data_IF_782760916708
#
_entry.id   IF_782760916708
#
_cell.length_a   1.000
_cell.length_b   1.000
_cell.length_c   1.000
_cell.angle_alpha   90.00
_cell.angle_beta   90.00
_cell.angle_gamma   90.00
#
_symmetry.space_group_name_H-M   'P 1'
#
loop_
_entity.id
_entity.type
_entity.pdbx_description
1 polymer ?
#
# COMPACT_ATOMS: atom_id res chain seq x y z
N UNK A 1 3.42 31.33 10.92
CA UNK A 1 3.30 30.19 10.18
C UNK A 1 4.22 29.39 9.08
N UNK A 2 5.20 28.35 8.78
CA UNK A 2 6.32 27.93 7.81
C UNK A 2 7.07 27.19 8.26
N UNK A 3 6.97 26.71 9.82
CA UNK A 3 8.24 25.72 10.01
C UNK A 3 7.94 24.53 10.49
N UNK A 4 6.69 24.33 10.35
CA UNK A 4 6.76 22.61 10.83
C UNK A 4 6.74 21.61 9.34
N UNK A 5 6.96 22.24 8.06
CA UNK A 5 7.08 21.22 6.95
C UNK A 5 8.47 20.41 6.77
N UNK A 6 9.64 20.95 7.37
CA UNK A 6 10.86 20.48 7.42
C UNK A 6 11.55 19.21 7.81
N UNK A 7 10.59 19.16 9.00
CA UNK A 7 11.30 18.17 9.48
C UNK A 7 10.71 16.99 9.30
N UNK A 8 9.46 17.23 8.80
CA UNK A 8 8.95 15.44 8.21
C UNK A 8 9.96 14.85 7.12
N UNK A 9 10.46 15.75 6.41
CA UNK A 9 11.47 15.13 5.13
C UNK A 9 12.82 14.92 5.69
N UNK A 10 13.23 15.17 7.00
CA UNK A 10 14.38 15.61 7.70
C UNK A 10 14.63 14.01 7.95
N UNK A 11 13.33 13.81 8.86
CA UNK A 11 13.23 12.15 9.27
C UNK A 11 12.88 11.01 8.34
N UNK A 12 11.87 11.19 7.35
CA UNK A 12 11.57 10.19 6.42
C UNK A 12 13.10 9.92 5.35
N UNK A 13 13.92 10.67 5.28
CA UNK A 13 15.02 10.62 4.80
C UNK A 13 16.45 9.64 5.60
N UNK A 14 16.36 9.49 6.79
CA UNK A 14 17.07 8.70 7.53
C UNK A 14 16.55 7.73 7.66
N UNK A 15 15.17 7.33 7.75
CA UNK A 15 14.49 6.10 8.22
C UNK A 15 14.61 5.17 6.52
N UNK A 16 14.67 6.27 5.71
CA UNK A 16 14.68 5.15 4.19
C UNK A 16 16.09 4.53 4.37
N UNK A 17 17.10 5.65 4.55
CA UNK A 17 18.44 4.89 4.11
C UNK A 17 18.68 3.94 5.21
N UNK A 18 18.35 4.01 6.48
CA UNK A 18 18.38 2.76 7.11
C UNK A 18 17.78 1.62 7.07
N UNK A 19 16.86 1.21 6.47
CA UNK A 19 16.39 0.07 5.83
C UNK A 19 17.21 -0.33 4.61
N UNK A 20 17.96 0.78 3.49
CA UNK A 20 18.37 0.21 2.54
C UNK A 20 19.83 -0.38 1.95
N UNK A 21 20.55 -0.84 3.72
CA UNK A 21 21.82 -1.36 3.99
C UNK A 21 21.53 -2.93 4.45
N UNK A 22 20.45 -3.64 4.12
CA UNK A 22 20.79 -4.72 4.75
C UNK A 22 20.81 -6.18 3.67
N UNK A 23 22.04 -6.36 2.73
CA UNK A 23 22.05 -6.96 1.65
C UNK A 23 22.07 -8.58 1.88
N UNK A 24 20.45 -8.99 1.51
CA UNK A 24 20.41 -10.41 1.99
C UNK A 24 21.66 -11.65 1.16
N UNK A 25 22.52 -12.10 1.02
CA UNK A 25 23.74 -13.04 0.74
C UNK A 25 22.63 -13.57 -0.59
N UNK A 26 23.34 -13.42 -1.78
CA UNK A 26 22.08 -13.66 -3.12
C UNK A 26 23.37 -15.17 -3.66
N UNK A 27 23.29 -16.04 -3.76
CA UNK A 27 23.72 -17.23 -4.10
C UNK A 27 23.93 -17.15 -5.87
N UNK A 28 25.05 -17.33 -6.59
CA UNK A 28 25.73 -16.58 -7.90
C UNK A 28 24.82 -17.00 -9.11
N UNK A 29 24.00 -17.90 -9.01
CA UNK A 29 23.54 -18.42 -10.40
C UNK A 29 21.53 -18.14 -10.15
N UNK A 30 21.29 -17.37 -9.53
CA UNK A 30 20.04 -16.64 -9.74
C UNK A 30 20.28 -15.55 -10.99
N UNK A 31 19.57 -15.57 -11.87
CA UNK A 31 19.41 -14.58 -13.49
C UNK A 31 18.67 -13.85 -12.37
N UNK A 32 19.10 -12.30 -12.53
CA UNK A 32 17.84 -11.53 -12.28
C UNK A 32 16.87 -11.04 -12.59
N UNK A 33 15.64 -11.24 -12.60
CA UNK A 33 14.79 -10.95 -12.89
C UNK A 33 14.30 -9.23 -12.81
N UNK A 34 14.65 -8.99 -14.15
CA UNK A 34 14.12 -7.40 -14.34
C UNK A 34 12.71 -7.36 -13.82
N UNK A 35 12.06 -6.59 -12.58
CA UNK A 35 10.83 -6.56 -12.36
C UNK A 35 11.51 -4.71 -12.70
N UNK A 36 10.90 -4.58 -13.69
CA UNK A 36 10.85 -2.80 -14.48
C UNK A 36 9.74 -2.50 -13.05
N UNK A 37 10.78 -1.63 -12.41
CA UNK A 37 9.94 -0.79 -11.75
C UNK A 37 9.58 0.23 -12.55
N UNK A 38 8.23 0.58 -13.01
CA UNK A 38 7.46 1.52 -13.78
C UNK A 38 7.44 2.90 -13.27
N UNK A 39 8.67 3.95 -13.47
CA UNK A 39 9.02 5.01 -12.94
C UNK A 39 7.60 5.89 -12.94
N UNK A 40 6.51 6.12 -11.98
CA UNK A 40 5.50 7.00 -12.12
C UNK A 40 5.94 8.05 -12.15
N UNK A 41 5.53 9.01 -13.81
CA UNK A 41 5.97 10.31 -14.36
C UNK A 41 5.04 11.34 -13.65
N UNK A 42 5.71 12.51 -14.10
CA UNK A 42 4.71 13.73 -13.55
C UNK A 42 3.42 13.97 -14.07
N UNK A 43 3.42 12.88 -15.73
CA UNK A 43 1.59 12.88 -16.33
C UNK A 43 1.07 11.99 -15.82
N UNK A 44 1.87 10.75 -14.88
CA UNK A 44 0.67 9.52 -14.59
C UNK A 44 -0.56 9.93 -13.40
N UNK A 45 -1.56 9.67 -14.03
CA UNK A 45 -1.81 9.34 -12.72
C UNK A 45 -2.01 8.25 -12.12
N UNK A 46 -1.47 8.44 -10.61
CA UNK A 46 -1.21 7.63 -9.55
C UNK A 46 -2.77 7.51 -8.61
N UNK A 47 -2.84 6.09 -8.19
CA UNK A 47 -3.79 5.26 -7.34
C UNK A 47 -3.02 4.08 -6.28
N UNK A 48 -3.41 5.28 -5.23
CA UNK A 48 -2.43 4.65 -3.97
C UNK A 48 -3.01 4.25 -2.62
N UNK A 49 -3.01 2.97 -2.40
CA UNK A 49 -3.68 2.69 -1.04
C UNK A 49 -2.72 3.09 -0.02
N UNK A 50 -3.49 3.09 1.01
CA UNK A 50 -3.34 3.83 2.45
C UNK A 50 -4.06 2.82 2.90
N UNK A 51 -2.68 2.16 4.42
CA UNK A 51 -3.48 1.27 5.03
C UNK A 51 -3.04 1.96 6.16
N UNK A 52 -3.74 1.45 7.43
CA UNK A 52 -3.53 1.01 8.61
C UNK A 52 -3.70 0.24 9.44
N UNK A 53 -2.49 -0.27 9.86
CA UNK A 53 -2.30 -1.91 10.18
C UNK A 53 -1.91 -1.67 11.87
N UNK A 54 -3.22 -2.57 12.41
CA UNK A 54 -2.69 -2.97 13.79
C UNK A 54 -2.22 -3.80 14.03
N UNK A 55 -1.13 -4.18 14.19
CA UNK A 55 -0.20 -5.77 14.20
C UNK A 55 0.75 -5.62 15.49
N UNK A 56 -0.11 -6.77 16.74
CA UNK A 56 0.22 -6.97 17.70
C UNK A 56 1.38 -8.65 18.00
N UNK A 57 2.47 -8.12 18.99
CA UNK A 57 2.76 -9.06 19.14
C UNK A 57 2.61 -10.53 19.51
N UNK A 58 0.94 -11.10 19.27
CA UNK A 58 0.92 -12.12 19.07
C UNK A 58 -0.45 -12.32 18.42
N UNK A 59 -0.72 -11.12 17.30
CA UNK A 59 -1.32 -11.58 16.40
C UNK A 59 -1.25 -10.67 15.31
N UNK A 60 -1.46 -11.63 14.11
CA UNK A 60 -1.37 -11.31 12.61
C UNK A 60 -2.05 -9.77 11.89
N UNK A 61 -2.33 -9.36 13.26
CA UNK A 61 -2.97 -7.75 13.21
C UNK A 61 -3.78 -7.67 12.27
N UNK A 62 -4.64 -6.65 11.83
CA UNK A 62 -6.05 -6.36 11.18
C UNK A 62 -5.57 -5.03 10.93
N UNK A 63 -6.07 -4.72 9.36
CA UNK A 63 -6.51 -3.76 9.04
C UNK A 63 -7.67 -2.28 9.55
N UNK A 64 -7.02 -1.84 10.35
CA UNK A 64 -8.04 -0.69 11.10
C UNK A 64 -8.31 0.82 10.25
N UNK A 65 -7.89 0.98 8.70
CA UNK A 65 -8.65 2.07 8.23
C UNK A 65 -7.08 1.48 6.73
N UNK A 66 -8.39 1.60 5.99
CA UNK A 66 -8.41 1.46 4.15
C UNK A 66 -8.67 2.50 3.76
N UNK A 67 -7.72 3.52 2.84
CA UNK A 67 -8.20 4.49 2.26
C UNK A 67 -7.46 3.97 0.83
N UNK A 68 -8.34 5.00 -0.73
CA UNK A 68 -7.54 5.16 -1.81
C UNK A 68 -7.58 6.67 -1.99
N UNK A 69 -5.83 6.90 -2.08
CA UNK A 69 -5.70 8.41 -2.63
C UNK A 69 -5.83 8.15 -4.51
N UNK A 70 -6.28 8.82 -5.54
CA UNK A 70 -5.98 9.15 -6.39
C UNK A 70 -5.79 10.33 -6.71
N UNK A 71 -4.73 10.55 -7.76
CA UNK A 71 -3.98 12.18 -8.07
C UNK A 71 -4.37 11.62 -10.00
N UNK A 72 -4.73 12.65 -10.55
CA UNK A 72 -4.83 12.72 -12.05
C UNK A 72 -4.38 14.51 -12.34
N UNK A 73 -3.05 14.32 -12.34
CA UNK A 73 -2.52 16.10 -12.96
C UNK A 73 -2.78 16.01 -13.98
N UNK A 74 -3.45 15.22 -14.81
CA UNK A 74 -3.92 16.10 -16.74
C UNK A 74 -4.93 16.98 -16.40
N UNK A 75 -6.20 16.25 -15.25
CA UNK A 75 -7.15 16.80 -15.00
C UNK A 75 -7.18 17.79 -13.49
N UNK A 76 -5.80 18.30 -12.83
CA UNK A 76 -5.93 18.95 -11.95
C UNK A 76 -7.02 18.56 -10.77
N UNK A 77 -6.87 17.20 -10.24
CA UNK A 77 -8.42 16.66 -9.21
C UNK A 77 -7.10 15.47 -8.74
N UNK A 78 -7.46 15.53 -7.23
CA UNK A 78 -6.88 14.98 -6.06
C UNK A 78 -8.17 13.89 -5.77
N UNK A 79 -8.03 12.84 -5.15
CA UNK A 79 -9.08 12.57 -4.80
C UNK A 79 -8.93 11.31 -3.59
N UNK A 80 -10.09 11.54 -1.86
CA UNK A 80 -9.27 10.62 -1.28
C UNK A 80 -10.74 9.76 -0.86
N UNK A 81 -11.04 8.60 -0.48
CA UNK A 81 -11.87 7.60 -0.37
C UNK A 81 -11.43 6.66 0.78
N UNK A 82 -12.44 7.28 1.66
CA UNK A 82 -12.40 5.84 3.08
C UNK A 82 -13.49 4.86 2.26
N UNK A 83 -12.63 3.63 3.32
CA UNK A 83 -13.64 2.24 2.89
C UNK A 83 -13.50 1.92 4.34
N UNK A 84 -14.82 2.07 5.11
CA UNK A 84 -15.28 1.03 5.73
C UNK A 84 -14.50 -0.37 6.29
N UNK A 85 -14.36 -0.32 7.38
CA UNK A 85 -13.05 -1.87 8.19
C UNK A 85 -14.04 -2.85 7.62
N UNK A 86 -15.42 -2.56 8.31
CA UNK A 86 -16.65 -3.50 8.06
C UNK A 86 -17.17 -3.71 6.93
N UNK A 87 -17.18 -3.57 5.72
CA UNK A 87 -17.16 -3.38 4.40
C UNK A 87 -17.30 -4.90 3.71
N UNK A 88 -18.53 -5.26 3.17
CA UNK A 88 -18.74 -6.62 3.39
C UNK A 88 -18.18 -6.87 1.96
N UNK A 89 -17.09 -7.66 1.39
CA UNK A 89 -16.54 -8.08 0.35
C UNK A 89 -16.56 -9.71 0.00
N UNK A 90 -16.19 -10.05 -1.08
CA UNK A 90 -15.94 -11.41 -1.75
C UNK A 90 -14.23 -11.23 -1.63
N UNK A 91 -13.57 -11.86 -0.84
CA UNK A 91 -12.13 -11.93 -0.51
C UNK A 91 -11.75 -13.75 -1.46
N UNK A 92 -10.85 -13.74 -2.12
CA UNK A 92 -10.45 -14.81 -2.98
C UNK A 92 -9.76 -15.81 -1.97
N UNK A 93 -10.30 -17.07 -2.34
CA UNK A 93 -9.91 -18.21 -1.48
C UNK A 93 -10.81 -18.19 0.43
N UNK A 94 -11.49 -17.09 0.69
CA UNK A 94 -12.01 -17.63 1.71
C UNK A 94 -13.58 -16.76 2.10
N UNK A 95 -13.80 -16.71 0.35
CA UNK A 95 -15.51 -16.53 0.53
C UNK A 95 -15.99 -14.62 0.85
N UNK A 96 -16.95 -14.42 1.71
CA UNK A 96 -17.70 -13.07 2.07
C UNK A 96 -17.36 -13.14 3.29
N UNK A 97 -16.66 -11.67 3.70
CA UNK A 97 -16.09 -11.61 4.80
C UNK A 97 -16.05 -9.73 4.65
N UNK A 98 -16.08 -9.31 6.28
CA UNK A 98 -15.35 -7.93 6.41
C UNK A 98 -13.80 -7.97 5.37
N UNK A 99 -13.88 -6.27 4.72
CA UNK A 99 -12.33 -6.19 4.09
C UNK A 99 -11.35 -6.23 4.97
N UNK A 100 -11.49 -5.55 6.12
CA UNK A 100 -10.16 -6.10 6.76
C UNK A 100 -9.50 -7.10 7.67
N UNK A 101 -10.26 -8.39 6.97
CA UNK A 101 -10.46 -9.67 7.64
C UNK A 101 -9.00 -10.28 6.30
N UNK A 102 -9.37 -9.56 4.78
CA UNK A 102 -8.28 -10.02 3.71
C UNK A 102 -6.69 -9.81 4.61
N UNK A 103 -6.35 -8.55 5.10
CA UNK A 103 -5.05 -8.30 5.97
C UNK A 103 -4.68 -9.39 6.54
N UNK A 104 -5.56 -10.33 7.82
CA UNK A 104 -5.62 -11.38 8.56
C UNK A 104 -5.22 -12.08 7.89
N UNK A 105 -5.77 -12.60 6.57
CA UNK A 105 -5.69 -13.81 5.76
C UNK A 105 -4.77 -13.82 4.88
N UNK A 106 -4.15 -12.88 4.44
CA UNK A 106 -3.09 -13.05 3.24
C UNK A 106 -2.02 -11.75 3.02
N UNK A 107 -2.62 -10.61 4.55
CA UNK A 107 -1.37 -9.60 4.39
C UNK A 107 -1.92 -8.68 3.54
N UNK A 108 -0.36 -7.76 3.00
CA UNK A 108 -0.96 -6.86 2.18
C UNK A 108 -1.39 -7.24 1.03
N UNK A 109 -0.43 -8.27 -0.08
CA UNK A 109 -1.28 -8.15 -0.85
C UNK A 109 -2.61 -9.22 -1.04
N UNK A 110 -2.93 -9.75 -0.18
CA UNK A 110 -4.95 -10.29 -0.64
C UNK A 110 -5.42 -8.93 0.05
N UNK A 111 -5.10 -7.83 0.70
CA UNK A 111 -6.01 -6.83 0.97
C UNK A 111 -6.07 -5.58 -0.78
N UNK A 112 -4.71 -5.70 -0.99
CA UNK A 112 -5.13 -5.12 -2.24
C UNK A 112 -5.92 -5.45 -3.32
N UNK A 113 -5.71 -7.10 -3.50
CA UNK A 113 -6.36 -7.48 -4.39
C UNK A 113 -7.70 -7.47 -4.52
N UNK A 114 -8.21 -7.83 -2.84
CA UNK A 114 -9.15 -7.70 -2.61
C UNK A 114 -10.17 -6.36 -2.60
N UNK A 115 -9.69 -4.96 -2.62
CA UNK A 115 -10.00 -3.65 -2.92
C UNK A 115 -10.13 -3.33 -4.50
N UNK A 116 -8.87 -3.95 -4.67
CA UNK A 116 -8.63 -3.84 -6.83
C UNK A 116 -10.49 -4.71 -7.00
N UNK A 117 -10.77 -5.73 -6.35
CA UNK A 117 -11.86 -6.74 -7.05
C UNK A 117 -13.22 -5.75 -6.17
N UNK A 118 -12.86 -5.18 -5.31
CA UNK A 118 -14.25 -4.08 -4.65
C UNK A 118 -14.52 -2.97 -5.37
N UNK A 119 -13.28 -2.44 -5.89
CA UNK A 119 -13.70 -1.30 -6.84
C UNK A 119 -13.58 -1.21 -8.12
N UNK A 120 -13.35 -2.25 -8.38
CA UNK A 120 -12.77 -2.59 -10.06
C UNK A 120 -11.93 -1.19 -10.59
N UNK A 121 -10.78 -1.29 -10.11
CA UNK A 121 -9.51 -0.23 -10.43
C UNK A 121 -8.13 -1.03 -10.00
N UNK A 122 -6.95 -0.66 -10.34
CA UNK A 122 -6.32 -0.78 -10.43
C UNK A 122 -5.18 -0.20 -9.36
N UNK A 123 -4.60 -0.82 -8.23
CA UNK A 123 -3.68 -0.01 -7.46
C UNK A 123 -2.18 -0.06 -8.04
N UNK A 124 -1.41 1.00 -7.90
CA UNK A 124 -0.25 1.44 -8.52
C UNK A 124 1.06 1.38 -7.42
#
# INVERSE_FOLDING_TARGET
MGICFIVAVIGGGIFASSGLLDKPKQNPNDKPKQKQEELLTAHDKATIMIMGVDEREDDVGRSDTLMIATIDPIKDKASLLSIPRDTRVGIRGYGYDKINAAYAYGGEKLTQETVEDFLGLDID
#
